data_IF_664460124990
#
_entry.id   IF_664460124990
#
_cell.length_a   1.000
_cell.length_b   1.000
_cell.length_c   1.000
_cell.angle_alpha   90.00
_cell.angle_beta   90.00
_cell.angle_gamma   90.00
#
_symmetry.space_group_name_H-M   'P 1'
#
loop_
_entity.id
_entity.type
_entity.pdbx_description
1 polymer ?
#
# COMPACT_ATOMS: atom_id res chain seq x y z
N UNK A 1 -4.09 6.70 22.90
CA UNK A 1 -4.28 6.45 24.33
C UNK A 1 -5.07 5.26 24.83
N UNK A 2 -4.23 5.21 25.64
CA UNK A 2 -4.94 3.97 26.90
C UNK A 2 -5.66 3.86 27.82
N UNK A 3 -6.59 2.91 27.78
CA UNK A 3 -6.78 2.82 29.40
C UNK A 3 -7.28 1.86 29.85
N UNK A 4 -7.25 1.33 31.12
CA UNK A 4 -6.86 0.08 31.92
C UNK A 4 -8.06 -0.03 32.78
N UNK A 5 -9.63 -0.74 32.39
CA UNK A 5 -10.38 -0.70 33.04
C UNK A 5 -10.70 -1.46 34.59
N UNK A 6 -9.61 -2.64 34.16
CA UNK A 6 -9.35 -3.02 35.24
C UNK A 6 -8.90 -2.76 37.14
N UNK A 7 -8.27 -1.52 36.35
CA UNK A 7 -7.81 -0.94 37.78
C UNK A 7 -8.71 0.07 38.12
N UNK A 8 -9.72 0.05 37.43
CA UNK A 8 -11.25 0.87 37.27
C UNK A 8 -12.22 0.27 38.74
N UNK A 9 -12.06 -0.66 38.32
CA UNK A 9 -13.01 -1.80 38.56
C UNK A 9 -13.19 -2.33 39.46
N UNK A 10 -12.61 -2.39 40.72
CA UNK A 10 -11.87 -3.33 41.76
C UNK A 10 -12.38 -4.97 41.43
N UNK A 11 -11.28 -5.74 40.99
CA UNK A 11 -11.12 -6.86 41.39
C UNK A 11 -12.66 -8.09 40.74
N UNK A 12 -13.66 -7.15 40.39
CA UNK A 12 -14.92 -7.82 40.53
C UNK A 12 -14.91 -8.58 38.80
N UNK A 13 -14.37 -8.32 37.89
CA UNK A 13 -14.00 -9.37 36.59
C UNK A 13 -12.94 -10.88 36.97
N UNK A 14 -12.05 -10.56 37.93
CA UNK A 14 -11.65 -11.52 37.89
C UNK A 14 -12.06 -13.18 38.68
N UNK A 15 -12.94 -12.70 39.51
CA UNK A 15 -13.67 -13.84 39.96
C UNK A 15 -15.16 -13.97 39.19
N UNK A 16 -15.30 -12.93 38.46
CA UNK A 16 -16.67 -13.42 37.59
C UNK A 16 -16.15 -14.56 35.95
N UNK A 17 -14.87 -14.21 35.97
CA UNK A 17 -14.36 -14.96 34.45
C UNK A 17 -13.37 -15.04 34.13
N UNK A 18 -12.06 -14.66 35.33
CA UNK A 18 -10.87 -15.40 35.79
C UNK A 18 -9.88 -13.85 34.63
N UNK A 19 -10.64 -13.15 34.49
CA UNK A 19 -9.74 -11.77 33.95
C UNK A 19 -8.69 -11.16 35.09
N UNK A 20 -7.60 -11.18 34.54
CA UNK A 20 -6.81 -10.43 35.31
C UNK A 20 -6.20 -9.22 34.68
N UNK A 21 -6.28 -8.88 33.67
CA UNK A 21 -5.56 -7.89 32.99
C UNK A 21 -6.59 -7.31 31.77
N UNK A 22 -6.94 -6.44 31.54
CA UNK A 22 -7.59 -5.63 30.43
C UNK A 22 -7.03 -4.51 30.28
N UNK A 23 -6.92 -3.94 28.77
CA UNK A 23 -6.23 -2.56 28.34
C UNK A 23 -6.88 -2.52 26.90
N UNK A 24 -7.14 -0.98 26.66
CA UNK A 24 -8.18 -1.21 25.70
C UNK A 24 -6.96 0.50 24.92
N UNK A 25 -6.97 0.26 23.88
CA UNK A 25 -5.77 1.35 23.16
C UNK A 25 -7.05 2.11 22.05
N UNK A 26 -6.23 3.36 21.68
CA UNK A 26 -6.70 3.28 20.24
C UNK A 26 -5.83 5.14 19.83
N UNK A 27 -5.47 4.54 18.50
CA UNK A 27 -4.59 5.75 18.37
C UNK A 27 -5.10 6.64 16.69
N UNK A 28 -4.68 7.83 16.64
CA UNK A 28 -4.73 8.43 15.58
C UNK A 28 -3.64 9.01 15.29
N UNK A 29 -3.22 8.49 13.75
CA UNK A 29 -2.02 9.50 13.50
C UNK A 29 -2.19 9.46 11.89
N UNK A 30 -1.11 10.76 11.15
CA UNK A 30 -1.02 11.21 10.20
C UNK A 30 0.54 11.14 9.78
N UNK A 31 0.68 11.11 8.60
CA UNK A 31 2.15 11.00 8.04
C UNK A 31 1.67 11.39 6.65
N UNK A 32 2.65 12.29 5.94
CA UNK A 32 3.01 12.71 4.43
C UNK A 32 4.29 11.99 4.28
N UNK A 33 4.23 11.57 2.92
CA UNK A 33 5.24 11.14 1.99
C UNK A 33 5.09 11.94 0.94
N UNK A 34 6.67 12.79 0.29
CA UNK A 34 6.95 13.27 -0.61
C UNK A 34 7.84 12.67 -1.45
N UNK A 35 6.97 13.06 -2.63
CA UNK A 35 7.92 12.23 -4.48
C UNK A 35 9.04 12.60 -4.01
N UNK A 36 9.75 11.50 -4.09
CA UNK A 36 11.57 11.36 -5.02
C UNK A 36 11.48 12.20 -5.77
N UNK A 37 13.00 13.65 -5.62
CA UNK A 37 13.40 14.14 -6.73
C UNK A 37 12.50 15.26 -6.38
N UNK A 38 11.47 15.59 -6.03
CA UNK A 38 10.90 16.79 -6.52
C UNK A 38 10.37 16.89 -7.62
N UNK A 39 9.72 16.57 -8.46
CA UNK A 39 9.62 16.75 -10.05
C UNK A 39 8.19 17.61 -10.26
N UNK A 40 8.65 19.04 -9.81
CA UNK A 40 7.68 19.83 -9.99
C UNK A 40 7.89 20.95 -10.80
N UNK A 41 9.16 20.71 -11.26
CA UNK A 41 9.91 21.56 -12.35
C UNK A 41 11.09 20.79 -13.50
N UNK A 42 10.73 20.93 -14.68
CA UNK A 42 11.36 20.80 -15.69
C UNK A 42 13.22 21.19 -15.15
N UNK A 43 14.19 20.60 -15.46
CA UNK A 43 15.22 20.94 -15.91
C UNK A 43 15.78 20.61 -16.83
N UNK A 44 16.86 21.53 -17.36
CA UNK A 44 17.66 21.00 -18.51
C UNK A 44 18.82 20.62 -18.37
N UNK A 45 19.09 19.42 -18.41
CA UNK A 45 20.17 19.25 -18.00
C UNK A 45 21.44 19.09 -19.57
N UNK A 46 23.11 19.47 -19.27
CA UNK A 46 23.87 19.93 -20.10
C UNK A 46 24.29 18.18 -20.23
N UNK A 47 24.21 17.84 -21.69
CA UNK A 47 24.92 16.34 -21.58
C UNK A 47 25.79 16.39 -22.73
N UNK A 48 26.78 15.69 -22.39
CA UNK A 48 28.12 15.42 -23.83
C UNK A 48 27.34 14.14 -24.21
N UNK A 49 26.36 14.42 -25.03
CA UNK A 49 25.73 13.13 -26.19
C UNK A 49 26.86 13.14 -27.09
N UNK A 50 26.87 11.75 -27.66
CA UNK A 50 27.96 11.40 -28.69
C UNK A 50 27.67 11.76 -30.14
N UNK A 51 27.81 13.10 -29.96
CA UNK A 51 27.64 14.38 -30.88
C UNK A 51 29.06 15.07 -31.30
N UNK A 52 29.81 14.31 -32.57
CA UNK A 52 31.02 14.66 -32.43
C UNK A 52 31.22 15.84 -33.78
N UNK A 53 31.45 16.95 -33.41
CA UNK A 53 31.99 18.03 -34.47
C UNK A 53 32.78 16.84 -35.50
N UNK A 54 32.28 17.14 -36.63
CA UNK A 54 32.52 16.21 -38.29
C UNK A 54 34.21 17.45 -38.33
N UNK A 55 34.37 18.72 -37.87
CA UNK A 55 35.15 19.82 -38.69
C UNK A 55 36.38 19.24 -37.45
N UNK A 56 36.13 19.69 -35.93
CA UNK A 56 36.98 19.26 -35.10
C UNK A 56 37.33 17.79 -34.52
N UNK A 57 36.28 16.87 -34.37
CA UNK A 57 36.16 15.79 -33.64
C UNK A 57 36.49 15.65 -32.29
N UNK A 58 35.82 17.00 -32.10
CA UNK A 58 35.51 17.03 -30.39
C UNK A 58 33.99 16.63 -29.92
N UNK A 59 33.58 16.16 -28.87
CA UNK A 59 32.42 16.02 -28.06
C UNK A 59 31.56 17.68 -27.78
N UNK A 60 30.45 17.33 -29.08
CA UNK A 60 29.21 18.69 -28.89
C UNK A 60 28.53 18.55 -27.28
N UNK A 61 28.63 19.23 -26.83
CA UNK A 61 28.33 19.72 -25.72
C UNK A 61 26.61 19.99 -25.53
N UNK A 62 25.36 19.32 -25.58
CA UNK A 62 23.87 19.11 -25.64
C UNK A 62 23.19 19.71 -24.85
N UNK A 63 21.85 20.69 -24.59
CA UNK A 63 21.05 20.18 -23.78
C UNK A 63 19.86 19.46 -23.84
N UNK A 64 19.57 18.78 -23.06
CA UNK A 64 18.48 17.73 -23.03
C UNK A 64 17.65 18.08 -22.16
N UNK A 65 16.28 17.99 -22.13
CA UNK A 65 15.06 18.01 -21.42
C UNK A 65 14.98 16.29 -21.21
N UNK A 66 14.86 16.22 -19.66
CA UNK A 66 14.50 14.98 -19.34
C UNK A 66 13.23 14.40 -20.07
N UNK A 67 12.69 13.10 -19.90
CA UNK A 67 11.42 12.16 -20.55
C UNK A 67 10.57 12.28 -19.66
N UNK A 68 10.92 13.03 -18.27
CA UNK A 68 9.93 12.97 -17.60
C UNK A 68 9.23 13.99 -17.42
N UNK A 69 8.10 14.59 -17.70
CA UNK A 69 7.26 15.78 -17.36
C UNK A 69 7.07 16.55 -15.84
N UNK A 70 7.54 17.59 -15.86
CA UNK A 70 7.47 17.89 -14.40
C UNK A 70 5.73 17.94 -13.91
N UNK A 71 5.00 17.71 -12.89
CA UNK A 71 3.96 18.57 -12.44
C UNK A 71 3.95 19.75 -11.39
N UNK A 72 3.98 21.02 -11.67
CA UNK A 72 3.76 21.94 -10.80
C UNK A 72 2.77 21.50 -9.48
N UNK A 73 2.06 20.96 -9.82
CA UNK A 73 0.88 20.55 -8.97
C UNK A 73 0.71 19.44 -7.89
N UNK A 74 1.64 18.97 -8.20
CA UNK A 74 1.89 17.85 -7.16
C UNK A 74 2.08 18.14 -5.86
N UNK A 75 1.32 17.44 -5.04
CA UNK A 75 0.99 17.06 -3.40
C UNK A 75 1.49 16.38 -2.90
N UNK A 76 1.59 16.22 -1.79
CA UNK A 76 2.57 14.93 -1.08
C UNK A 76 1.67 13.72 -0.52
N UNK A 77 1.43 12.84 -1.04
CA UNK A 77 0.59 11.89 -0.28
C UNK A 77 0.56 12.15 1.43
N UNK A 78 -0.95 12.03 1.41
CA UNK A 78 -1.05 11.84 3.01
C UNK A 78 -1.76 10.60 4.23
N UNK A 79 -0.85 9.67 4.54
CA UNK A 79 -1.94 8.64 4.72
C UNK A 79 -1.86 9.07 6.17
N UNK A 80 -3.59 8.59 6.58
CA UNK A 80 -4.04 8.60 7.87
C UNK A 80 -4.29 7.72 8.56
N UNK A 81 -4.21 7.01 9.98
CA UNK A 81 -4.42 6.08 10.48
C UNK A 81 -5.25 6.17 11.67
N UNK A 82 -5.97 5.27 11.97
CA UNK A 82 -6.68 4.62 13.33
C UNK A 82 -6.75 3.60 13.35
N UNK A 83 -6.50 3.41 14.55
CA UNK A 83 -6.08 1.93 15.07
C UNK A 83 -7.20 1.86 16.65
N UNK A 84 -7.74 1.03 16.64
CA UNK A 84 -8.41 0.41 17.97
C UNK A 84 -7.59 -1.42 18.58
N UNK A 85 -7.22 -1.13 19.22
CA UNK A 85 -6.96 -2.34 20.22
C UNK A 85 -7.34 -3.28 21.78
N UNK A 86 -7.25 -3.90 22.45
CA UNK A 86 -7.75 -4.65 23.19
C UNK A 86 -6.39 -5.36 23.65
N UNK A 87 -5.93 -5.71 24.99
CA UNK A 87 -5.16 -6.47 25.62
C UNK A 87 -5.31 -7.09 26.71
N UNK A 88 -5.94 -8.76 26.75
CA UNK A 88 -6.23 -9.33 27.75
C UNK A 88 -5.75 -10.36 28.06
N UNK A 89 -5.64 -10.71 29.48
CA UNK A 89 -5.21 -12.11 29.88
C UNK A 89 -6.36 -12.69 31.45
N UNK A 90 -6.25 -14.23 31.04
CA UNK A 90 -6.91 -14.61 31.68
C UNK A 90 -6.13 -15.41 32.64
N UNK A 91 -7.08 -16.15 33.91
CA UNK A 91 -6.22 -17.38 34.33
C UNK A 91 -5.16 -17.03 34.99
N UNK A 92 -4.75 -16.19 35.86
CA UNK A 92 -3.12 -16.06 35.93
C UNK A 92 -2.40 -15.89 34.66
N UNK A 93 -2.80 -15.31 33.72
CA UNK A 93 -1.81 -15.16 32.32
C UNK A 93 -1.60 -16.62 31.56
N UNK A 94 -2.36 -17.33 31.96
CA UNK A 94 -2.41 -19.04 31.19
C UNK A 94 -3.00 -18.45 29.63
N UNK A 95 -4.10 -17.63 29.25
CA UNK A 95 -4.57 -17.39 28.14
C UNK A 95 -4.21 -15.62 27.88
N UNK A 96 -3.79 -14.81 26.98
CA UNK A 96 -3.21 -13.96 26.56
C UNK A 96 -3.36 -14.01 25.46
N UNK A 97 -4.91 -12.25 25.04
CA UNK A 97 -5.09 -12.64 24.07
C UNK A 97 -5.12 -10.60 23.66
N UNK A 98 -4.36 -10.59 22.69
CA UNK A 98 -3.87 -9.27 22.09
C UNK A 98 -4.91 -8.51 20.37
N UNK A 99 -5.83 -8.12 20.42
CA UNK A 99 -6.42 -8.02 19.22
C UNK A 99 -6.63 -6.81 18.52
N UNK A 100 -6.30 -6.22 17.47
CA UNK A 100 -6.36 -5.02 16.68
C UNK A 100 -6.92 -5.01 15.58
N UNK A 101 -7.60 -3.85 15.47
CA UNK A 101 -8.07 -3.41 14.41
C UNK A 101 -7.54 -1.85 13.58
N UNK A 102 -7.03 -1.66 12.46
CA UNK A 102 -6.78 -0.55 11.71
C UNK A 102 -7.28 -0.61 10.56
N UNK A 103 -7.72 0.81 10.58
CA UNK A 103 -8.37 1.57 9.13
C UNK A 103 -7.09 2.64 8.40
N UNK A 104 -6.46 2.46 7.13
CA UNK A 104 -5.12 3.21 6.90
C UNK A 104 -6.02 4.03 5.49
N UNK A 105 -5.97 5.17 5.95
CA UNK A 105 -6.11 6.00 4.28
C UNK A 105 -5.04 6.60 3.72
N UNK A 106 -4.45 6.43 2.49
CA UNK A 106 -3.54 6.97 2.02
C UNK A 106 -4.37 8.09 0.79
N UNK A 107 -4.55 9.15 1.10
CA UNK A 107 -4.88 10.13 0.06
C UNK A 107 -3.75 10.90 -0.71
N UNK A 108 -4.19 11.61 -1.69
CA UNK A 108 -3.16 11.75 -3.28
C UNK A 108 -2.28 10.93 -3.62
N UNK A 109 -2.70 9.70 -4.04
CA UNK A 109 -1.58 8.84 -4.10
C UNK A 109 -0.81 9.29 -5.05
N UNK A 110 0.73 9.06 -5.39
CA UNK A 110 0.99 9.37 -6.57
C UNK A 110 1.64 8.30 -7.24
N UNK A 111 1.14 8.34 -8.56
CA UNK A 111 1.34 7.93 -9.10
C UNK A 111 1.94 8.24 -11.19
N UNK A 112 3.16 6.90 -11.30
CA UNK A 112 3.68 7.86 -12.76
C UNK A 112 2.31 6.99 -13.76
N UNK A 113 2.33 8.27 -14.46
CA UNK A 113 1.35 7.74 -15.62
C UNK A 113 2.19 8.13 -17.08
N UNK A 114 2.40 6.98 -17.73
CA UNK A 114 2.57 7.19 -19.46
C UNK A 114 1.81 8.51 -19.89
N UNK A 115 2.69 9.13 -21.04
CA UNK A 115 1.97 10.03 -21.59
C UNK A 115 2.08 9.86 -22.48
N UNK A 116 1.18 10.38 -23.59
CA UNK A 116 1.28 10.29 -25.17
C UNK A 116 2.32 11.01 -25.67
N UNK A 117 3.00 10.22 -26.87
CA UNK A 117 4.29 10.34 -26.94
C UNK A 117 4.24 12.05 -28.24
N UNK A 118 3.04 12.49 -28.25
CA UNK A 118 2.97 13.92 -28.94
C UNK A 118 3.46 14.88 -28.35
N UNK A 119 3.28 14.40 -26.50
CA UNK A 119 3.44 15.72 -25.72
C UNK A 119 4.92 16.13 -25.54
N UNK A 120 5.80 15.46 -26.42
CA UNK A 120 7.20 15.15 -26.10
C UNK A 120 8.09 14.42 -25.18
N UNK A 121 7.18 14.12 -23.98
CA UNK A 121 7.69 13.37 -23.18
C UNK A 121 6.72 11.67 -22.82
N UNK A 122 7.14 10.77 -22.07
CA UNK A 122 6.82 9.60 -21.66
C UNK A 122 6.16 9.36 -20.84
N UNK A 123 6.04 10.23 -19.65
CA UNK A 123 6.22 10.04 -18.11
C UNK A 123 5.64 11.44 -17.60
N UNK A 124 4.59 11.31 -16.32
CA UNK A 124 4.13 12.12 -15.51
C UNK A 124 4.08 11.64 -14.47
N UNK A 125 4.20 12.35 -12.92
CA UNK A 125 3.79 12.15 -11.35
C UNK A 125 2.23 12.74 -11.43
N UNK A 126 1.28 11.80 -11.14
CA UNK A 126 0.17 12.92 -10.58
C UNK A 126 -0.48 12.14 -9.31
N UNK A 127 -1.01 13.13 -8.32
CA UNK A 127 -1.99 12.77 -7.24
C UNK A 127 -3.33 11.79 -7.96
N UNK A 128 -3.82 10.84 -7.84
CA UNK A 128 -4.81 9.88 -8.88
C UNK A 128 -5.62 9.39 -7.71
N UNK A 129 -6.08 9.17 -6.48
CA UNK A 129 -6.72 9.16 -5.51
C UNK A 129 -6.81 8.67 -4.35
N UNK A 130 -7.52 7.67 -3.74
CA UNK A 130 -7.05 7.33 -2.62
C UNK A 130 -7.41 5.57 -2.25
N UNK A 131 -6.40 5.64 -1.41
CA UNK A 131 -6.13 4.05 -1.14
C UNK A 131 -6.75 3.92 0.44
N UNK A 132 -7.41 2.95 0.57
CA UNK A 132 -7.96 2.37 1.97
C UNK A 132 -7.31 0.91 2.42
N UNK A 133 -6.84 0.94 3.50
CA UNK A 133 -6.43 -0.04 3.81
C UNK A 133 -6.76 -0.66 5.63
N UNK A 134 -7.43 -2.19 5.47
CA UNK A 134 -8.02 -2.13 6.83
C UNK A 134 -8.21 -3.70 7.02
N UNK A 135 -7.66 -3.77 8.41
CA UNK A 135 -7.71 -5.10 8.64
C UNK A 135 -7.55 -5.46 9.89
N UNK A 136 -7.53 -6.49 10.43
CA UNK A 136 -7.87 -6.92 12.09
C UNK A 136 -6.50 -7.80 12.38
N UNK A 137 -5.60 -7.88 13.34
CA UNK A 137 -4.81 -9.15 14.26
C UNK A 137 -5.26 -9.22 15.33
N UNK A 138 -4.97 -10.54 15.36
CA UNK A 138 -4.83 -11.22 16.61
C UNK A 138 -3.51 -12.25 17.17
N UNK A 139 -3.31 -12.09 18.35
CA UNK A 139 -2.29 -12.88 18.98
C UNK A 139 -3.10 -13.61 19.99
N UNK A 140 -3.18 -15.19 19.83
CA UNK A 140 -3.17 -15.93 21.58
C UNK A 140 -2.22 -16.73 21.57
N UNK A 141 -1.90 -16.32 23.05
CA UNK A 141 -0.63 -16.85 23.51
C UNK A 141 -1.74 -18.08 24.94
N UNK A 142 -1.31 -19.14 24.66
CA UNK A 142 -2.10 -20.52 25.75
C UNK A 142 -0.98 -21.10 26.36
N UNK A 143 -1.00 -20.93 27.72
CA UNK A 143 -0.30 -21.78 28.64
C UNK A 143 -0.59 -23.19 28.67
N UNK A 144 -0.91 -24.10 28.18
CA UNK A 144 -1.55 -25.38 28.54
C UNK A 144 -1.49 -26.29 29.19
N UNK A 145 0.35 -26.57 29.47
CA UNK A 145 0.29 -27.09 30.64
C UNK A 145 1.49 -26.13 31.16
N UNK A 146 1.86 -26.48 32.01
CA UNK A 146 2.34 -25.93 33.47
C UNK A 146 2.66 -26.54 34.81
N UNK A 147 4.25 -26.81 34.53
CA UNK A 147 4.63 -28.02 35.93
C UNK A 147 6.50 -27.64 36.37
N UNK A 148 6.98 -28.03 37.31
CA UNK A 148 8.24 -27.76 37.58
C UNK A 148 9.35 -28.06 36.66
N UNK A 149 8.83 -29.71 35.48
CA UNK A 149 9.80 -30.35 35.10
C UNK A 149 9.13 -29.97 33.69
N UNK A 150 7.98 -29.64 33.38
CA UNK A 150 7.44 -29.62 32.13
C UNK A 150 6.28 -28.27 31.26
N UNK A 151 6.57 -27.64 30.09
CA UNK A 151 6.18 -26.48 30.30
C UNK A 151 5.73 -26.87 28.39
N UNK A 152 4.28 -27.06 28.33
CA UNK A 152 4.07 -26.09 26.90
C UNK A 152 2.99 -25.35 26.63
N UNK A 153 3.51 -24.32 25.71
CA UNK A 153 2.78 -23.03 25.53
C UNK A 153 1.95 -22.98 24.13
N UNK A 154 1.75 -22.51 23.44
CA UNK A 154 0.74 -22.11 21.98
C UNK A 154 0.58 -20.84 21.54
N UNK A 155 1.46 -20.36 20.60
CA UNK A 155 1.11 -19.48 20.15
C UNK A 155 -0.16 -19.19 18.72
N UNK A 156 -0.92 -18.72 18.37
CA UNK A 156 -1.49 -18.58 16.97
C UNK A 156 -1.56 -17.25 16.83
N UNK A 157 -1.52 -16.82 15.48
CA UNK A 157 -1.10 -15.52 15.24
C UNK A 157 -1.97 -15.55 14.04
N UNK A 158 -3.15 -14.20 14.08
CA UNK A 158 -4.22 -14.25 12.98
C UNK A 158 -3.70 -12.77 12.12
N UNK A 159 -3.72 -12.82 11.11
CA UNK A 159 -3.90 -11.12 9.96
C UNK A 159 -4.54 -11.64 9.18
N UNK A 160 -5.93 -10.32 8.60
CA UNK A 160 -6.22 -10.10 7.60
C UNK A 160 -6.04 -8.61 7.27
N UNK A 161 -6.25 -8.58 5.87
CA UNK A 161 -6.23 -6.98 5.67
C UNK A 161 -6.88 -7.06 4.09
N UNK A 162 -7.65 -6.03 3.87
CA UNK A 162 -8.36 -5.74 2.39
C UNK A 162 -7.55 -4.26 2.24
N UNK A 163 -7.35 -4.32 1.23
CA UNK A 163 -7.06 -2.78 0.29
C UNK A 163 -7.72 -2.23 -0.47
N UNK A 164 -8.31 -1.41 -0.74
CA UNK A 164 -9.49 -1.10 -2.28
C UNK A 164 -8.83 0.63 -1.97
N UNK A 165 -9.06 0.81 -3.91
CA UNK A 165 -8.79 1.50 -4.38
C UNK A 165 -10.13 2.45 -4.43
N UNK A 166 -10.40 3.77 -3.35
CA UNK A 166 -11.98 4.00 -2.97
C UNK A 166 -12.12 5.26 -3.95
N UNK A 167 -10.96 6.28 -4.26
CA UNK A 167 -11.54 7.19 -4.89
C UNK A 167 -10.60 7.22 -6.14
N UNK A 168 -10.64 7.44 -7.44
CA UNK A 168 -9.79 7.69 -8.49
C UNK A 168 -10.15 9.10 -9.73
N UNK A 169 -9.52 9.34 -10.09
CA UNK A 169 -9.62 10.81 -11.34
C UNK A 169 -9.71 9.94 -12.80
N UNK A 170 -9.16 8.82 -12.55
CA UNK A 170 -9.21 8.23 -14.08
C UNK A 170 -9.91 6.82 -13.98
N UNK A 171 -10.99 6.13 -14.84
CA UNK A 171 -11.51 4.75 -14.76
C UNK A 171 -10.41 3.77 -14.94
N UNK A 172 -8.97 4.01 -15.29
CA UNK A 172 -7.76 2.91 -15.07
C UNK A 172 -7.21 3.77 -15.11
N UNK A 173 -5.84 3.58 -13.99
CA UNK A 173 -4.70 3.65 -14.41
C UNK A 173 -3.59 2.37 -14.36
N UNK A 174 -3.26 1.94 -15.26
CA UNK A 174 -2.01 1.45 -15.66
C UNK A 174 -0.37 2.08 -14.96
N UNK A 175 0.09 1.38 -13.98
CA UNK A 175 1.09 1.61 -13.46
C UNK A 175 2.48 1.29 -12.90
N UNK A 176 2.11 -0.60 -13.28
CA UNK A 176 3.07 -1.06 -13.25
C UNK A 176 3.83 -1.92 -14.44
N UNK A 177 4.35 -2.24 -15.08
CA UNK A 177 5.00 -2.71 -16.07
C UNK A 177 4.39 -3.47 -16.87
N UNK A 178 3.97 -3.39 -18.24
CA UNK A 178 3.66 -4.13 -19.27
C UNK A 178 4.00 -5.79 -19.00
N UNK A 179 3.52 -6.96 -18.57
CA UNK A 179 4.53 -7.89 -18.09
C UNK A 179 3.64 -8.85 -20.11
N UNK A 180 5.01 -8.27 -20.44
CA UNK A 180 5.34 -9.30 -22.06
C UNK A 180 5.68 -10.38 -21.32
N UNK A 181 4.19 -11.17 -21.21
CA UNK A 181 4.79 -12.98 -20.97
C UNK A 181 4.64 -13.01 -22.25
N UNK A 182 5.78 -13.90 -22.74
CA UNK A 182 6.20 -14.53 -24.24
C UNK A 182 4.94 -14.65 -25.37
N UNK A 183 5.44 -13.78 -26.87
CA UNK A 183 5.02 -13.50 -27.81
C UNK A 183 3.41 -13.37 -27.74
N UNK A 184 2.86 -11.98 -27.40
CA UNK A 184 2.63 -11.21 -28.13
C UNK A 184 1.12 -11.05 -28.12
N UNK A 185 0.19 -12.67 -27.23
CA UNK A 185 -1.19 -12.89 -26.89
C UNK A 185 -1.43 -12.24 -26.24
N UNK A 186 -0.83 -12.23 -24.78
CA UNK A 186 -1.08 -11.91 -23.91
C UNK A 186 -0.35 -9.99 -23.28
N UNK A 187 -1.22 -9.03 -22.93
CA UNK A 187 -0.62 -8.00 -22.31
C UNK A 187 -1.27 -8.10 -21.22
N UNK A 188 -0.56 -7.90 -19.99
CA UNK A 188 -1.34 -8.04 -18.78
C UNK A 188 -0.16 -6.78 -18.39
N UNK A 189 -0.85 -5.46 -17.37
CA UNK A 189 -0.32 -4.66 -16.68
C UNK A 189 -1.19 -4.73 -15.12
N UNK A 190 -0.46 -4.30 -14.08
CA UNK A 190 -1.03 -3.58 -12.92
C UNK A 190 -1.91 -2.80 -12.94
N UNK A 191 -3.12 -2.62 -12.30
CA UNK A 191 -3.88 -1.12 -12.60
C UNK A 191 -4.35 -1.09 -11.33
N UNK A 192 -4.69 0.38 -11.10
CA UNK A 192 -5.58 1.15 -10.17
C UNK A 192 -6.76 1.16 -10.49
N UNK A 193 -8.11 0.25 -9.87
CA UNK A 193 -8.93 0.74 -11.01
C UNK A 193 -10.13 0.69 -9.38
N UNK A 194 -10.98 1.67 -9.64
CA UNK A 194 -12.12 2.00 -7.86
C UNK A 194 -12.75 1.03 -7.84
N UNK A 195 -12.84 1.14 -6.48
CA UNK A 195 -13.60 -0.92 -5.82
C UNK A 195 -13.01 -1.76 -6.26
N UNK A 196 -11.60 -1.78 -6.69
CA UNK A 196 -10.55 -2.94 -6.50
C UNK A 196 -9.58 -2.76 -5.77
N UNK A 197 -8.83 -3.88 -5.15
CA UNK A 197 -7.62 -4.04 -5.21
C UNK A 197 -6.34 -2.93 -5.76
N UNK A 198 -4.86 -2.21 -5.06
CA UNK A 198 -4.16 -2.15 -5.87
C UNK A 198 -3.39 -2.74 -6.33
N UNK A 199 -3.20 -2.83 -7.81
CA UNK A 199 -2.09 -3.64 -8.35
C UNK A 199 -3.16 -5.23 -8.79
N UNK A 200 -4.83 -4.87 -9.25
CA UNK A 200 -5.14 -5.46 -9.97
C UNK A 200 -4.74 -5.77 -11.26
N UNK A 201 -4.32 -7.42 -11.48
CA UNK A 201 -4.10 -7.35 -13.29
C UNK A 201 -5.11 -6.98 -14.42
N UNK A 202 -4.87 -6.07 -15.50
CA UNK A 202 -5.88 -6.54 -16.15
C UNK A 202 -5.00 -6.74 -17.61
N UNK A 203 -5.81 -7.45 -18.03
CA UNK A 203 -4.80 -7.89 -19.49
C UNK A 203 -6.22 -7.60 -21.00
N UNK A 204 -6.02 -8.02 -22.28
CA UNK A 204 -6.65 -8.24 -22.84
C UNK A 204 -7.04 -9.95 -22.66
N UNK A 205 -8.57 -10.14 -22.96
CA UNK A 205 -8.96 -11.48 -23.02
C UNK A 205 -9.14 -11.79 -25.18
N UNK A 206 -9.27 -12.74 -25.45
CA UNK A 206 -10.11 -13.52 -26.40
C UNK A 206 -11.22 -13.03 -26.47
N UNK A 207 -12.10 -12.59 -27.10
CA UNK A 207 -13.40 -12.44 -27.18
C UNK A 207 -14.19 -13.83 -27.47
N UNK A 208 -15.37 -14.46 -26.99
CA UNK A 208 -15.91 -15.58 -27.07
C UNK A 208 -17.71 -15.36 -27.41
N UNK A 209 -18.01 -15.62 -28.08
CA UNK A 209 -19.51 -15.70 -28.40
C UNK A 209 -20.27 -16.56 -27.48
N UNK A 210 -21.80 -16.22 -27.79
CA UNK A 210 -22.72 -17.01 -26.49
C UNK A 210 -22.40 -18.50 -26.43
N UNK A 211 -21.65 -19.19 -27.68
CA UNK A 211 -21.69 -20.39 -27.51
C UNK A 211 -19.90 -20.96 -27.56
N UNK A 212 -19.85 -20.16 -26.85
CA UNK A 212 -17.98 -20.28 -26.59
C UNK A 212 -16.64 -20.19 -27.61
N UNK A 213 -17.24 -19.76 -29.10
CA UNK A 213 -16.37 -20.09 -29.89
C UNK A 213 -15.29 -18.63 -29.42
N UNK A 214 -14.33 -18.87 -30.44
CA UNK A 214 -13.27 -17.08 -30.04
C UNK A 214 -14.06 -16.32 -31.51
N UNK A 215 -14.23 -15.07 -30.83
CA UNK A 215 -14.30 -14.34 -31.86
C UNK A 215 -13.18 -13.63 -32.57
N UNK A 216 -12.97 -13.79 -33.49
CA UNK A 216 -11.82 -13.66 -34.73
C UNK A 216 -12.10 -12.15 -35.39
#
# INVERSE_FOLDING_TARGET
VSFLPINAFDGTWNDAIGMNYLKLRASYGTSATFPTGYPVVNVIEQTTQRFVDPASGSLLTTNQVDNFRANPDLRPELLEEYEVGLETRFWDSRIQLEATYFNRITNDLIVTEPLSPSTGFSFTQSNVGEIQNKGFEADLGIDIFRSENFSWNSRVNFFTNTETVTQQDQDFIAYAGSLAVGGGLFRGSNAAIEGESLGTIVGTAIGRDENGNFQV
#
